data_IF_502340785956
#
_entry.id   IF_502340785956
#
_cell.length_a   1.000
_cell.length_b   1.000
_cell.length_c   1.000
_cell.angle_alpha   90.00
_cell.angle_beta   90.00
_cell.angle_gamma   90.00
#
_symmetry.space_group_name_H-M   'P 1'
#
loop_
_entity.id
_entity.type
_entity.pdbx_description
1 polymer ?
#
# COMPACT_ATOMS: atom_id res chain seq x y z
N UNK A 1 19.66 10.50 -38.54
CA UNK A 1 18.34 10.27 -37.09
C UNK A 1 18.28 8.68 -37.08
N UNK A 2 19.05 8.05 -35.90
CA UNK A 2 18.25 6.26 -35.58
C UNK A 2 17.20 6.23 -35.52
N UNK A 3 16.39 5.71 -36.53
CA UNK A 3 14.94 5.35 -35.88
C UNK A 3 14.96 4.23 -35.00
N UNK A 4 14.26 4.51 -34.03
CA UNK A 4 13.85 4.14 -32.83
C UNK A 4 12.41 3.77 -32.48
N UNK A 5 11.78 2.56 -32.00
CA UNK A 5 10.65 2.18 -32.22
C UNK A 5 10.13 2.50 -30.04
N UNK A 6 9.51 3.05 -29.83
CA UNK A 6 9.01 2.91 -28.73
C UNK A 6 7.69 2.35 -28.68
N UNK A 7 7.60 1.19 -27.34
CA UNK A 7 6.58 0.29 -27.01
C UNK A 7 6.21 0.48 -25.35
N UNK A 8 5.36 1.16 -25.29
CA UNK A 8 4.50 1.13 -23.67
C UNK A 8 4.64 -0.27 -23.04
N UNK A 9 4.99 -0.10 -22.05
CA UNK A 9 5.10 -1.72 -21.00
C UNK A 9 3.92 -1.17 -20.22
N UNK A 10 4.01 -0.01 -18.87
CA UNK A 10 3.01 -0.22 -18.40
C UNK A 10 2.37 1.38 -18.07
N UNK A 11 1.56 2.08 -17.00
CA UNK A 11 1.13 2.90 -17.26
C UNK A 11 2.30 4.26 -16.64
N UNK A 12 3.92 3.99 -16.58
CA UNK A 12 4.73 4.48 -16.30
C UNK A 12 6.46 4.22 -16.54
N UNK A 13 6.02 2.66 -17.58
CA UNK A 13 7.36 2.35 -17.83
C UNK A 13 7.35 2.52 -19.23
N UNK A 14 8.40 2.73 -20.89
CA UNK A 14 8.23 3.02 -21.60
C UNK A 14 9.35 1.80 -22.33
N UNK A 15 9.26 1.62 -23.43
CA UNK A 15 10.80 1.03 -23.42
C UNK A 15 11.10 1.55 -25.38
N UNK A 16 12.50 1.68 -25.03
CA UNK A 16 13.15 2.50 -26.37
C UNK A 16 14.17 1.37 -27.27
N UNK A 17 13.51 1.20 -28.55
CA UNK A 17 13.93 -0.36 -29.27
C UNK A 17 15.16 0.26 -30.30
N UNK A 18 16.29 0.48 -30.00
CA UNK A 18 17.63 0.87 -30.76
C UNK A 18 17.97 -0.48 -31.97
N UNK A 19 18.67 -0.17 -32.76
CA UNK A 19 19.40 -1.40 -33.60
C UNK A 19 20.69 -1.97 -32.16
N UNK A 20 21.40 -1.06 -31.03
CA UNK A 20 22.69 -1.41 -30.59
C UNK A 20 22.34 -1.41 -29.08
N UNK A 21 21.23 -0.30 -28.39
CA UNK A 21 21.08 -0.43 -27.33
C UNK A 21 19.61 -1.17 -26.95
N UNK A 22 19.06 -0.64 -25.46
CA UNK A 22 17.53 -1.21 -25.34
C UNK A 22 17.47 -0.67 -23.99
N UNK A 23 16.86 0.30 -24.02
CA UNK A 23 16.88 1.10 -22.96
C UNK A 23 15.05 1.20 -22.11
N UNK A 24 14.85 0.66 -21.06
CA UNK A 24 14.02 1.07 -20.21
C UNK A 24 13.65 2.35 -19.51
N UNK A 25 12.86 3.18 -19.51
CA UNK A 25 12.67 4.70 -18.84
C UNK A 25 11.11 4.72 -18.41
N UNK A 26 11.58 5.55 -17.25
CA UNK A 26 10.26 5.83 -16.31
C UNK A 26 9.87 6.82 -16.66
N UNK A 27 8.56 7.74 -16.90
CA UNK A 27 7.60 8.16 -17.04
C UNK A 27 6.85 8.93 -15.76
N UNK A 28 6.88 8.22 -15.06
CA UNK A 28 6.29 8.57 -13.46
C UNK A 28 5.77 10.32 -13.16
N UNK A 29 7.43 10.93 -13.63
CA UNK A 29 6.85 12.31 -13.54
C UNK A 29 6.61 13.42 -14.57
N UNK A 30 6.49 12.85 -15.62
CA UNK A 30 6.51 13.05 -17.38
C UNK A 30 7.54 13.79 -17.49
N UNK A 31 8.81 13.20 -16.46
CA UNK A 31 9.97 13.37 -16.90
C UNK A 31 10.46 12.42 -17.48
N UNK A 32 11.54 11.96 -18.61
CA UNK A 32 12.21 10.94 -18.90
C UNK A 32 13.24 10.86 -18.44
N UNK A 33 13.09 9.31 -17.51
CA UNK A 33 14.30 9.21 -16.83
C UNK A 33 14.71 7.47 -17.00
N UNK A 34 15.70 7.00 -17.35
CA UNK A 34 16.24 6.34 -18.01
C UNK A 34 16.53 5.16 -16.59
N UNK A 35 16.26 4.16 -16.50
CA UNK A 35 16.02 3.20 -15.60
C UNK A 35 16.86 2.40 -15.19
N UNK A 36 17.33 1.49 -17.17
CA UNK A 36 17.73 0.79 -17.25
C UNK A 36 18.44 0.77 -18.99
N UNK A 37 19.59 0.87 -19.20
CA UNK A 37 19.71 0.32 -20.47
C UNK A 37 20.68 -0.98 -20.48
N UNK A 38 20.97 -1.82 -21.74
CA UNK A 38 21.79 -2.46 -22.07
C UNK A 38 22.54 -1.52 -23.41
N UNK A 39 23.71 -2.23 -23.92
CA UNK A 39 24.22 -1.95 -24.84
C UNK A 39 24.43 -3.47 -25.60
N UNK A 40 24.99 -3.17 -27.17
CA UNK A 40 25.73 -4.31 -27.47
C UNK A 40 26.83 -4.94 -27.58
N UNK A 41 27.66 -3.81 -26.83
CA UNK A 41 28.95 -4.42 -25.90
C UNK A 41 29.20 -5.14 -24.97
N UNK A 42 27.87 -5.12 -24.15
CA UNK A 42 27.81 -6.08 -23.16
C UNK A 42 27.55 -4.59 -21.95
N UNK A 43 27.75 -3.58 -22.08
CA UNK A 43 27.64 -2.75 -20.85
C UNK A 43 25.90 -2.87 -20.49
N UNK A 44 26.24 -2.77 -19.27
CA UNK A 44 24.57 -2.53 -18.94
C UNK A 44 24.71 -1.78 -17.06
N UNK A 45 23.37 -0.71 -17.75
CA UNK A 45 23.69 0.46 -16.78
C UNK A 45 22.25 0.47 -15.98
N UNK A 46 22.43 0.78 -14.97
CA UNK A 46 21.06 1.04 -14.23
C UNK A 46 21.09 1.98 -13.12
N UNK A 47 19.87 2.71 -13.32
CA UNK A 47 19.95 4.05 -11.89
C UNK A 47 19.86 3.49 -9.96
N UNK A 48 20.77 4.26 -9.69
CA UNK A 48 20.18 3.91 -8.63
C UNK A 48 19.66 3.82 -7.61
N UNK A 49 18.40 4.46 -8.28
CA UNK A 49 16.62 4.01 -7.48
C UNK A 49 16.46 2.60 -7.85
N UNK A 50 16.43 2.19 -9.46
CA UNK A 50 16.19 0.97 -9.70
C UNK A 50 16.53 -0.06 -8.64
N UNK A 51 18.56 -0.15 -9.09
CA UNK A 51 19.42 -0.43 -8.47
C UNK A 51 18.46 -0.84 -6.87
N UNK A 52 18.35 0.11 -5.89
CA UNK A 52 18.03 -0.25 -4.42
C UNK A 52 16.58 -0.59 -4.68
N UNK A 53 15.81 -0.10 -5.61
CA UNK A 53 14.21 -0.83 -5.69
C UNK A 53 14.50 -2.36 -5.96
N UNK A 54 15.27 -3.13 -6.55
CA UNK A 54 14.99 -4.43 -7.39
C UNK A 54 16.43 -4.92 -5.89
N UNK A 55 17.04 -4.10 -5.28
CA UNK A 55 17.79 -4.77 -4.21
C UNK A 55 19.03 -5.81 -4.81
N UNK A 56 19.49 -4.66 -5.90
CA UNK A 56 20.88 -4.98 -6.50
C UNK A 56 21.77 -4.32 -5.99
N UNK A 57 23.35 -4.88 -6.49
CA UNK A 57 24.26 -3.98 -5.76
C UNK A 57 24.56 -2.38 -6.45
N UNK A 58 25.31 -1.73 -5.69
CA UNK A 58 24.81 -0.08 -6.20
C UNK A 58 25.63 0.20 -7.45
N UNK A 59 26.37 -0.29 -7.48
CA UNK A 59 27.04 0.01 -9.61
C UNK A 59 25.93 -0.88 -10.22
N UNK A 60 24.86 -1.32 -10.06
CA UNK A 60 24.39 -2.42 -10.95
C UNK A 60 24.76 -3.91 -10.87
N UNK A 61 24.30 -4.30 -12.04
CA UNK A 61 24.82 -6.00 -12.26
C UNK A 61 25.14 -5.89 -13.88
N UNK A 62 26.27 -6.39 -14.01
CA UNK A 62 27.05 -6.89 -15.47
C UNK A 62 26.02 -8.24 -15.95
N UNK A 63 26.39 -8.04 -17.32
CA UNK A 63 25.86 -9.20 -18.09
C UNK A 63 26.49 -10.50 -17.83
N UNK A 64 27.75 -10.51 -17.20
CA UNK A 64 27.95 -11.98 -17.05
C UNK A 64 27.11 -12.42 -15.60
N UNK A 65 26.57 -11.49 -14.80
CA UNK A 65 25.93 -12.29 -13.48
C UNK A 65 24.63 -12.52 -13.99
N UNK A 66 24.16 -12.43 -15.13
CA UNK A 66 22.85 -12.54 -15.70
C UNK A 66 23.08 -14.15 -16.28
N UNK A 67 21.90 -14.70 -16.15
CA UNK A 67 21.88 -16.28 -16.66
C UNK A 67 20.77 -16.53 -18.06
N UNK A 68 19.66 -15.49 -18.19
CA UNK A 68 18.87 -15.74 -19.08
C UNK A 68 18.15 -14.41 -19.44
N UNK A 69 17.37 -13.87 -20.31
CA UNK A 69 16.52 -12.83 -19.98
C UNK A 69 14.94 -13.59 -20.30
N UNK A 70 13.96 -13.59 -19.53
CA UNK A 70 12.82 -14.30 -19.36
C UNK A 70 11.76 -13.20 -19.72
N UNK A 71 10.39 -13.67 -20.83
CA UNK A 71 9.68 -13.00 -20.82
C UNK A 71 8.59 -13.97 -20.39
N UNK A 72 7.33 -13.95 -19.62
CA UNK A 72 6.45 -14.86 -18.94
C UNK A 72 5.49 -14.16 -18.85
N UNK A 73 4.13 -15.33 -19.38
CA UNK A 73 2.63 -14.45 -18.40
C UNK A 73 2.49 -14.80 -17.16
N UNK A 74 2.27 -14.37 -16.25
CA UNK A 74 2.35 -14.51 -14.84
C UNK A 74 0.75 -14.45 -14.71
N UNK A 75 -0.24 -15.78 -14.33
CA UNK A 75 -1.81 -15.72 -14.14
C UNK A 75 -1.93 -15.03 -12.91
N UNK A 76 -1.02 -14.80 -11.49
CA UNK A 76 -1.13 -14.23 -10.43
C UNK A 76 -0.85 -12.77 -10.81
N UNK A 77 -0.28 -12.29 -11.49
CA UNK A 77 -0.34 -10.52 -11.96
C UNK A 77 -1.24 -10.26 -12.94
N UNK A 78 -1.54 -11.44 -13.90
CA UNK A 78 -2.68 -10.98 -15.22
C UNK A 78 -1.79 -9.84 -15.73
N UNK A 79 -0.11 -10.38 -16.23
CA UNK A 79 0.63 -9.73 -16.85
C UNK A 79 1.69 -10.28 -17.43
N UNK A 80 2.42 -10.05 -19.08
CA UNK A 80 3.50 -10.22 -19.12
C UNK A 80 4.66 -9.44 -18.40
N UNK A 81 5.93 -10.33 -18.08
CA UNK A 81 6.46 -9.90 -17.26
C UNK A 81 7.88 -9.76 -18.14
N UNK A 82 8.60 -9.29 -17.96
CA UNK A 82 9.91 -8.82 -18.71
C UNK A 82 11.16 -8.52 -17.98
N UNK A 83 12.23 -9.64 -17.91
CA UNK A 83 12.85 -9.18 -17.01
C UNK A 83 14.30 -10.19 -17.35
N UNK A 84 15.43 -10.41 -16.41
CA UNK A 84 16.43 -11.05 -16.39
C UNK A 84 16.56 -12.61 -14.77
N UNK A 85 16.89 -13.43 -15.10
CA UNK A 85 17.20 -14.43 -14.23
C UNK A 85 18.57 -14.55 -14.02
N UNK A 86 19.39 -13.50 -12.78
CA UNK A 86 20.37 -13.55 -12.03
C UNK A 86 21.36 -14.85 -11.47
N UNK A 87 22.03 -14.76 -11.91
CA UNK A 87 23.36 -16.12 -11.90
C UNK A 87 23.28 -16.38 -9.56
N UNK A 88 23.41 -17.54 -9.44
CA UNK A 88 23.54 -17.80 -8.05
C UNK A 88 23.52 -16.81 -6.75
N UNK A 89 24.56 -16.31 -7.22
CA UNK A 89 25.65 -15.24 -6.43
C UNK A 89 25.43 -14.32 -6.05
N UNK A 90 24.15 -13.45 -7.16
CA UNK A 90 23.25 -12.04 -6.83
C UNK A 90 22.24 -12.71 -6.25
N UNK A 91 21.83 -13.98 -6.71
CA UNK A 91 19.90 -14.23 -6.43
C UNK A 91 20.30 -14.68 -4.84
N UNK A 92 21.80 -15.63 -4.04
CA UNK A 92 21.83 -15.25 -2.22
C UNK A 92 21.39 -14.06 -1.84
N UNK A 93 21.99 -13.10 -2.30
CA UNK A 93 22.48 -11.54 -1.67
C UNK A 93 20.67 -11.12 -1.82
N UNK A 94 19.69 -11.16 -3.13
CA UNK A 94 18.59 -10.99 -3.33
C UNK A 94 17.47 -11.49 -2.69
N UNK A 95 17.85 -12.75 -2.16
CA UNK A 95 17.07 -13.91 -1.79
C UNK A 95 16.03 -13.99 -3.07
N UNK A 96 16.22 -13.67 -3.96
CA UNK A 96 15.33 -13.73 -5.52
C UNK A 96 16.15 -13.70 -6.65
N UNK A 97 16.11 -14.78 -7.29
CA UNK A 97 17.00 -14.63 -8.81
C UNK A 97 16.12 -13.90 -9.90
N UNK A 98 15.16 -13.36 -9.72
CA UNK A 98 13.76 -12.57 -10.68
C UNK A 98 14.56 -10.58 -10.38
N UNK A 99 14.82 -10.19 -11.28
CA UNK A 99 14.98 -9.03 -11.90
C UNK A 99 13.98 -8.31 -12.74
N UNK A 100 12.97 -7.67 -12.79
CA UNK A 100 11.98 -7.21 -13.14
C UNK A 100 12.37 -5.78 -13.46
N UNK A 101 12.35 -5.78 -15.54
CA UNK A 101 12.70 -4.37 -15.58
C UNK A 101 11.45 -4.01 -16.53
N UNK A 102 10.33 -4.30 -17.16
CA UNK A 102 9.14 -4.11 -17.59
C UNK A 102 8.15 -5.29 -17.84
N UNK A 103 6.38 -4.53 -17.50
CA UNK A 103 5.45 -5.63 -17.05
C UNK A 103 4.34 -4.85 -18.15
N UNK A 104 3.55 -5.74 -18.83
CA UNK A 104 2.44 -5.68 -19.10
C UNK A 104 1.04 -6.25 -18.91
N UNK A 105 0.37 -5.35 -18.39
CA UNK A 105 -1.06 -5.77 -17.66
C UNK A 105 -1.55 -6.26 -18.93
N UNK A 106 -2.03 -7.31 -18.85
CA UNK A 106 -3.11 -8.27 -20.02
C UNK A 106 -3.80 -9.68 -19.26
N UNK A 107 -4.80 -9.46 -19.56
CA UNK A 107 -6.16 -10.16 -18.65
C UNK A 107 -6.08 -11.44 -19.04
N UNK A 108 -6.03 -11.73 -20.44
CA UNK A 108 -6.21 -13.00 -21.02
C UNK A 108 -4.49 -13.02 -21.83
N UNK A 109 -3.66 -12.00 -21.54
CA UNK A 109 -1.94 -12.35 -22.14
C UNK A 109 -2.38 -12.62 -23.72
N UNK A 110 -3.47 -12.30 -24.53
CA UNK A 110 -3.36 -12.22 -25.76
C UNK A 110 -3.19 -10.64 -26.64
N UNK A 111 -3.30 -9.43 -25.57
CA UNK A 111 -3.36 -8.48 -26.10
C UNK A 111 -1.95 -7.48 -26.25
N UNK A 112 -0.89 -7.85 -25.38
CA UNK A 112 0.21 -7.50 -25.78
C UNK A 112 1.34 -8.39 -25.68
N UNK A 113 1.12 -9.71 -25.63
CA UNK A 113 2.04 -10.80 -26.30
C UNK A 113 2.90 -10.17 -27.21
N UNK A 114 2.83 -10.09 -28.35
CA UNK A 114 3.41 -9.32 -29.87
C UNK A 114 4.38 -8.57 -29.16
N UNK A 115 4.24 -7.25 -28.50
CA UNK A 115 4.73 -6.06 -28.33
C UNK A 115 5.21 -6.50 -27.75
N UNK A 116 5.77 -7.16 -26.37
CA UNK A 116 6.20 -7.61 -25.33
C UNK A 116 7.38 -8.96 -25.65
N UNK A 117 7.07 -9.83 -26.74
CA UNK A 117 8.15 -10.62 -27.30
C UNK A 117 8.68 -9.87 -28.44
N UNK A 118 8.31 -8.66 -28.84
CA UNK A 118 9.10 -8.04 -29.77
C UNK A 118 10.44 -7.39 -28.43
N UNK A 119 9.92 -6.89 -27.89
CA UNK A 119 10.77 -6.17 -26.84
C UNK A 119 11.55 -7.21 -26.26
N UNK A 120 11.36 -8.40 -25.83
CA UNK A 120 12.35 -9.18 -24.83
C UNK A 120 13.07 -9.78 -26.24
N UNK A 121 12.78 -9.96 -27.42
CA UNK A 121 14.21 -10.05 -28.05
C UNK A 121 14.90 -9.31 -29.07
N UNK A 122 14.42 -8.29 -28.64
CA UNK A 122 15.83 -7.15 -28.72
C UNK A 122 17.06 -7.23 -27.69
N UNK A 123 16.02 -7.39 -26.52
CA UNK A 123 17.13 -7.21 -25.35
C UNK A 123 17.78 -8.27 -25.06
N UNK A 124 17.42 -9.34 -25.60
CA UNK A 124 18.43 -10.73 -25.34
C UNK A 124 19.54 -10.65 -26.55
N UNK A 125 19.26 -9.83 -27.97
CA UNK A 125 19.82 -9.63 -29.37
C UNK A 125 21.05 -8.76 -28.36
N UNK A 126 20.26 -7.71 -27.48
CA UNK A 126 21.53 -6.66 -27.34
C UNK A 126 22.26 -7.20 -26.21
N UNK A 127 22.34 -7.70 -25.17
CA UNK A 127 22.84 -8.68 -24.04
C UNK A 127 23.33 -10.16 -24.46
N UNK A 128 22.94 -10.56 -25.85
CA UNK A 128 23.59 -12.21 -26.67
C UNK A 128 23.33 -12.91 -25.21
N UNK A 129 22.36 -12.83 -24.28
CA UNK A 129 21.61 -13.58 -23.67
C UNK A 129 20.61 -14.49 -24.03
N UNK A 130 20.47 -15.89 -23.77
CA UNK A 130 19.46 -16.85 -24.03
C UNK A 130 18.04 -16.16 -23.79
N UNK A 131 16.86 -16.05 -24.43
CA UNK A 131 16.16 -15.93 -24.26
C UNK A 131 14.71 -16.74 -24.12
N UNK A 132 13.89 -16.64 -22.76
CA UNK A 132 13.03 -17.77 -22.57
C UNK A 132 11.60 -16.97 -22.38
N UNK A 133 11.04 -18.05 -23.51
CA UNK A 133 9.18 -16.83 -23.38
C UNK A 133 8.77 -18.19 -23.00
N UNK A 134 7.63 -18.00 -21.68
CA UNK A 134 6.96 -19.10 -21.08
C UNK A 134 5.46 -18.09 -21.50
N UNK A 135 4.61 -19.03 -22.22
CA UNK A 135 3.40 -18.38 -23.17
C UNK A 135 2.47 -18.62 -21.78
N UNK A 136 1.37 -17.95 -21.48
CA UNK A 136 0.22 -17.93 -20.96
C UNK A 136 -0.31 -19.42 -21.09
N UNK A 137 -0.34 -20.00 -19.19
CA UNK A 137 -1.04 -21.27 -19.29
C UNK A 137 -2.76 -20.59 -19.39
N UNK A 138 -3.02 -21.33 -20.43
CA UNK A 138 -4.80 -21.18 -20.43
C UNK A 138 -5.19 -21.44 -19.09
N UNK A 139 -6.04 -20.50 -18.83
CA UNK A 139 -6.69 -20.90 -17.59
C UNK A 139 -8.37 -21.41 -18.29
N UNK A 140 -8.77 -22.59 -17.52
CA UNK A 140 -9.59 -22.95 -18.28
C UNK A 140 -10.94 -22.30 -18.05
N UNK A 141 -11.22 -22.23 -19.88
CA UNK A 141 -11.99 -21.00 -20.42
C UNK A 141 -13.77 -21.56 -20.08
N UNK A 142 -14.07 -21.24 -18.92
CA UNK A 142 -15.57 -21.30 -18.43
C UNK A 142 -16.47 -19.99 -18.19
N UNK A 143 -15.37 -19.05 -18.07
CA UNK A 143 -16.36 -17.63 -18.15
C UNK A 143 -15.96 -16.61 -19.17
N UNK A 144 -17.30 -16.45 -20.19
CA UNK A 144 -16.93 -15.19 -20.63
C UNK A 144 -16.66 -14.08 -20.35
N UNK A 145 -15.49 -13.38 -20.24
CA UNK A 145 -15.63 -11.99 -19.63
C UNK A 145 -16.40 -10.93 -19.10
N UNK A 146 -17.36 -11.53 -17.78
CA UNK A 146 -18.07 -11.00 -17.53
C UNK A 146 -17.84 -9.56 -17.66
N UNK A 147 -18.70 -8.24 -17.95
CA UNK A 147 -18.07 -6.79 -18.05
C UNK A 147 -18.33 -6.76 -16.70
N UNK A 148 -16.97 -6.29 -16.03
CA UNK A 148 -16.57 -5.85 -14.77
C UNK A 148 -18.12 -5.23 -14.32
N UNK A 149 -18.64 -5.50 -12.87
CA UNK A 149 -19.16 -4.71 -12.35
C UNK A 149 -19.30 -3.84 -11.89
N UNK A 150 -20.14 -2.15 -12.23
CA UNK A 150 -20.03 -0.95 -12.14
C UNK A 150 -20.02 -0.90 -10.40
N UNK A 151 -18.34 -0.18 -10.30
CA UNK A 151 -17.72 0.20 -9.12
C UNK A 151 -19.14 1.40 -8.35
N UNK A 152 -19.37 1.28 -7.02
CA UNK A 152 -20.34 1.65 -6.43
C UNK A 152 -19.89 3.33 -6.51
N UNK A 153 -20.33 4.52 -6.46
CA UNK A 153 -20.19 5.96 -6.70
C UNK A 153 -19.18 6.52 -5.46
N UNK A 154 -18.10 7.38 -6.02
CA UNK A 154 -17.15 7.99 -5.14
C UNK A 154 -18.41 9.12 -4.53
N UNK A 155 -18.13 9.37 -3.04
CA UNK A 155 -17.30 8.71 -2.37
C UNK A 155 -17.53 7.48 -1.28
N UNK A 156 -16.63 7.16 -1.14
CA UNK A 156 -17.08 5.74 -0.27
C UNK A 156 -16.34 5.97 1.26
N UNK A 157 -17.65 6.14 2.11
CA UNK A 157 -16.88 6.24 3.88
C UNK A 157 -16.32 4.77 4.55
N UNK A 158 -15.49 4.86 4.70
CA UNK A 158 -14.59 3.95 5.51
C UNK A 158 -14.65 4.34 6.98
N UNK A 159 -15.40 4.91 7.49
CA UNK A 159 -15.57 5.34 8.70
C UNK A 159 -14.14 6.60 9.02
N UNK A 160 -12.92 6.12 9.01
CA UNK A 160 -11.88 7.42 9.89
C UNK A 160 -11.08 8.03 8.61
N UNK A 161 -11.72 6.76 7.22
CA UNK A 161 -11.25 6.96 6.01
C UNK A 161 -12.38 7.87 5.11
N UNK A 162 -11.86 8.45 3.80
CA UNK A 162 -13.13 8.77 2.95
C UNK A 162 -12.58 8.58 1.69
N UNK A 163 -12.73 7.76 1.20
CA UNK A 163 -12.15 7.63 -0.83
C UNK A 163 -12.87 8.33 -1.10
N UNK A 164 -12.25 9.70 -2.13
CA UNK A 164 -13.00 10.67 -2.62
C UNK A 164 -11.88 10.72 -4.33
N UNK A 165 -12.64 11.21 -5.28
CA UNK A 165 -11.65 11.37 -6.80
C UNK A 165 -11.58 12.84 -7.05
N UNK A 166 -10.77 13.01 -7.01
CA UNK A 166 -9.90 14.54 -7.47
C UNK A 166 -9.44 14.47 -8.72
N UNK A 167 -9.87 14.95 -9.34
CA UNK A 167 -9.74 15.02 -10.85
C UNK A 167 -9.26 13.44 -11.44
N UNK A 168 -8.31 13.11 -12.13
CA UNK A 168 -8.18 11.72 -12.45
C UNK A 168 -7.21 11.05 -11.29
N UNK A 169 -6.91 11.63 -10.36
CA UNK A 169 -6.46 10.72 -9.10
C UNK A 169 -8.03 10.44 -7.91
N UNK A 170 -7.30 9.92 -7.57
CA UNK A 170 -8.17 8.85 -6.34
C UNK A 170 -7.39 9.46 -4.88
N UNK A 171 -8.47 9.64 -3.73
CA UNK A 171 -7.75 10.64 -2.74
C UNK A 171 -8.14 10.13 -1.74
N UNK A 172 -7.49 9.32 -0.46
CA UNK A 172 -7.68 9.16 0.50
C UNK A 172 -7.69 9.86 1.89
N UNK A 173 -9.24 10.86 1.74
CA UNK A 173 -8.87 11.78 3.14
C UNK A 173 -9.13 11.29 4.40
N UNK A 174 -7.94 11.84 5.09
CA UNK A 174 -8.83 11.20 6.56
C UNK A 174 -10.02 12.25 6.99
N UNK A 175 -10.61 11.80 7.76
CA UNK A 175 -12.02 12.29 8.17
C UNK A 175 -11.68 13.53 8.97
N UNK A 176 -12.16 14.59 8.89
CA UNK A 176 -12.33 15.83 9.78
C UNK A 176 -12.93 15.02 11.36
N UNK A 177 -13.27 13.90 11.37
CA UNK A 177 -14.41 14.02 12.80
C UNK A 177 -13.32 13.11 13.92
N UNK A 178 -11.58 12.52 12.85
CA UNK A 178 -10.82 11.46 13.30
C UNK A 178 -10.32 12.54 14.31
N UNK A 179 -10.07 14.08 13.79
CA UNK A 179 -9.20 15.08 14.56
C UNK A 179 -9.81 15.90 15.47
N UNK A 180 -10.92 16.11 15.49
CA UNK A 180 -11.93 16.81 16.32
C UNK A 180 -12.43 15.77 17.79
N UNK A 181 -12.26 14.13 17.31
CA UNK A 181 -12.00 13.33 18.64
C UNK A 181 -10.83 13.62 19.21
N UNK A 182 -10.07 13.34 18.70
CA UNK A 182 -8.77 13.46 19.59
C UNK A 182 -8.27 15.28 19.84
N UNK A 183 -9.01 15.91 19.25
CA UNK A 183 -8.60 17.61 20.20
C UNK A 183 -9.88 17.49 21.37
N UNK A 184 -11.18 16.68 21.32
CA UNK A 184 -12.19 16.45 22.25
C UNK A 184 -11.31 15.95 23.36
N UNK A 185 -10.44 14.70 23.35
CA UNK A 185 -9.64 14.19 24.31
C UNK A 185 -8.70 14.90 25.24
N UNK A 186 -7.77 15.78 24.02
CA UNK A 186 -6.97 16.47 24.53
C UNK A 186 -7.65 17.56 25.67
N UNK A 187 -8.43 18.49 25.33
CA UNK A 187 -9.28 19.24 26.16
C UNK A 187 -9.86 18.49 27.37
N UNK A 188 -9.99 17.54 26.84
CA UNK A 188 -10.92 17.13 28.36
C UNK A 188 -9.69 16.61 29.08
N UNK A 189 -8.87 15.77 28.67
CA UNK A 189 -7.62 15.27 29.73
C UNK A 189 -6.79 16.10 30.18
N UNK A 190 -6.67 17.59 29.52
CA UNK A 190 -6.09 18.70 30.06
C UNK A 190 -7.22 19.69 31.01
N UNK A 191 -8.55 20.11 30.92
CA UNK A 191 -9.23 20.23 32.02
C UNK A 191 -9.05 19.28 33.15
N UNK A 192 -8.87 17.50 33.12
CA UNK A 192 -9.16 16.71 34.64
C UNK A 192 -7.39 17.25 35.15
N UNK A 193 -6.65 17.45 34.23
CA UNK A 193 -4.97 17.65 34.73
C UNK A 193 -5.07 19.05 35.69
N UNK A 194 -5.18 20.09 34.97
CA UNK A 194 -5.93 21.09 36.37
C UNK A 194 -6.41 20.97 37.09
N UNK A 195 -7.35 19.98 37.27
CA UNK A 195 -8.39 19.84 38.48
C UNK A 195 -8.26 18.97 39.44
N UNK A 196 -7.20 18.33 39.03
CA UNK A 196 -5.61 17.49 39.67
C UNK A 196 -4.86 18.00 40.37
N UNK A 197 -4.19 18.57 39.29
CA UNK A 197 -3.69 19.45 39.79
C UNK A 197 -3.71 20.76 41.16
N UNK A 198 -4.83 21.28 41.18
CA UNK A 198 -5.78 22.11 41.67
C UNK A 198 -5.79 21.70 42.86
N UNK A 199 -6.62 20.65 42.97
CA UNK A 199 -6.82 19.78 44.85
C UNK A 199 -5.62 19.10 44.69
N UNK A 200 -4.61 19.02 44.48
CA UNK A 200 -4.09 17.94 44.70
C UNK A 200 -3.31 19.57 45.65
N UNK A 201 -2.35 20.26 45.45
CA UNK A 201 -2.18 21.97 45.71
C UNK A 201 -2.70 22.50 46.66
N UNK A 202 -4.26 22.40 46.52
CA UNK A 202 -4.87 23.06 47.78
C UNK A 202 -4.95 21.54 48.96
N UNK A 203 -5.31 20.41 49.03
CA UNK A 203 -4.98 19.66 49.96
C UNK A 203 -3.92 19.52 50.47
N UNK A 204 -2.52 20.26 49.97
CA UNK A 204 -1.39 20.24 50.74
C UNK A 204 -1.20 21.52 51.48
N UNK A 205 -1.82 22.51 51.07
CA UNK A 205 -1.73 24.33 51.25
C UNK A 205 -2.99 24.54 52.51
N UNK A 206 -4.15 23.95 52.24
CA UNK A 206 -5.11 24.20 53.30
C UNK A 206 -5.10 22.85 53.99
N UNK A 207 -4.68 22.87 55.38
CA UNK A 207 -5.28 21.41 56.13
C UNK A 207 -7.12 21.27 56.22
N UNK A 208 -6.95 20.43 54.84
CA UNK A 208 -8.23 19.85 54.84
C UNK A 208 -8.42 18.83 55.76
N UNK A 209 -9.04 19.50 56.79
CA UNK A 209 -9.98 18.43 58.19
C UNK A 209 -10.67 17.96 57.49
N UNK A 210 -10.66 17.28 56.98
CA UNK A 210 -12.00 16.30 56.44
C UNK A 210 -12.80 16.22 57.83
N UNK A 211 -14.04 16.44 57.81
CA UNK A 211 -14.79 16.19 59.03
C UNK A 211 -14.64 14.45 59.05
N UNK A 212 -14.47 14.33 60.71
CA UNK A 212 -14.02 12.64 60.68
C UNK A 212 -15.32 11.86 60.72
N UNK A 213 -15.84 11.97 59.36
CA UNK A 213 -16.78 11.07 58.65
C UNK A 213 -16.30 9.56 58.75
N UNK A 214 -16.65 8.82 59.71
CA UNK A 214 -16.33 7.57 60.47
C UNK A 214 -16.43 6.12 59.11
N UNK A 215 -15.22 6.69 58.14
CA UNK A 215 -15.34 5.95 57.07
C UNK A 215 -13.83 5.77 56.44
N UNK A 216 -13.14 4.96 57.27
CA UNK A 216 -12.37 3.65 56.42
C UNK A 216 -11.40 4.23 55.23
N UNK A 217 -10.95 5.53 55.32
CA UNK A 217 -9.49 5.30 54.07
C UNK A 217 -7.73 5.28 54.93
N UNK A 218 -7.36 4.06 54.30
CA UNK A 218 -6.15 4.32 54.66
C UNK A 218 -5.10 5.11 54.51
N UNK A 219 -4.34 5.82 55.01
CA UNK A 219 -3.75 6.95 54.81
C UNK A 219 -4.13 8.26 53.95
N UNK A 220 -4.85 8.94 54.72
CA UNK A 220 -5.20 10.22 54.29
C UNK A 220 -3.77 11.16 53.49
N UNK A 221 -2.81 11.01 54.44
CA UNK A 221 -1.63 11.75 53.30
C UNK A 221 -1.05 11.60 51.89
N UNK A 222 -1.83 10.41 51.58
CA UNK A 222 -1.39 10.06 50.08
C UNK A 222 -2.13 10.64 49.21
N UNK A 223 -3.44 10.96 49.61
CA UNK A 223 -4.57 11.54 48.44
C UNK A 223 -3.75 12.58 47.78
N UNK A 224 -2.76 13.72 48.09
CA UNK A 224 -2.67 14.57 47.21
C UNK A 224 -1.55 14.07 46.62
N UNK A 225 -0.60 13.15 46.39
CA UNK A 225 0.21 12.64 45.67
C UNK A 225 -0.45 11.87 44.64
N UNK A 226 -1.48 10.95 44.59
CA UNK A 226 -2.26 10.45 44.29
C UNK A 226 -3.06 11.24 43.05
N UNK A 227 -3.61 12.20 42.98
CA UNK A 227 -4.21 13.23 42.49
C UNK A 227 -2.81 13.77 41.49
N UNK A 228 -1.83 14.02 41.93
CA UNK A 228 -0.60 14.30 41.27
C UNK A 228 0.05 13.08 40.35
N UNK A 229 -0.22 12.05 40.70
CA UNK A 229 0.09 10.85 39.88
C UNK A 229 -0.53 10.82 38.45
N UNK A 230 -2.27 10.55 38.79
CA UNK A 230 -3.22 10.75 37.84
C UNK A 230 -3.05 12.04 36.67
N UNK A 231 -2.14 13.23 37.39
CA UNK A 231 -2.34 14.17 36.31
C UNK A 231 -1.07 14.30 35.51
N UNK A 232 0.13 13.34 36.15
CA UNK A 232 1.03 13.07 35.23
C UNK A 232 0.79 11.81 34.21
N UNK A 233 -0.33 10.84 34.65
CA UNK A 233 -0.77 9.99 33.30
C UNK A 233 -1.85 10.92 32.27
N UNK A 234 -2.18 11.91 32.60
CA UNK A 234 -2.80 12.65 31.72
C UNK A 234 -2.18 13.25 30.93
N UNK A 235 -1.35 14.01 31.30
CA UNK A 235 -0.25 14.38 30.54
C UNK A 235 0.23 13.90 29.50
N UNK A 236 0.63 12.40 29.86
CA UNK A 236 1.22 12.17 28.76
C UNK A 236 0.09 11.34 28.25
N UNK A 237 -0.92 10.81 28.37
CA UNK A 237 -2.35 10.75 27.40
C UNK A 237 -2.63 12.12 26.19
N UNK A 238 -2.26 13.35 26.92
CA UNK A 238 -2.38 14.53 26.06
C UNK A 238 -0.69 14.47 25.08
N UNK A 239 0.10 14.31 25.22
CA UNK A 239 1.23 14.59 24.86
C UNK A 239 0.97 13.49 23.80
N UNK A 240 0.84 11.94 23.96
CA UNK A 240 0.52 10.81 22.82
C UNK A 240 -0.60 11.33 21.92
N UNK A 241 -1.48 12.15 22.57
CA UNK A 241 -2.79 12.75 21.28
C UNK A 241 -2.14 13.35 20.19
N UNK A 242 -1.33 14.52 21.01
CA UNK A 242 -0.69 15.53 20.06
C UNK A 242 0.27 14.88 19.10
N UNK A 243 0.81 13.86 19.65
CA UNK A 243 2.09 13.16 18.73
C UNK A 243 1.46 12.35 17.95
N UNK A 244 0.40 11.78 17.69
CA UNK A 244 -0.56 11.12 16.88
C UNK A 244 -0.93 12.10 15.80
N UNK A 245 -1.50 13.30 16.42
CA UNK A 245 -2.54 14.44 15.64
C UNK A 245 -1.11 14.72 14.72
N UNK A 246 0.00 14.95 14.60
CA UNK A 246 1.42 15.42 14.29
C UNK A 246 1.99 14.59 13.21
N UNK A 247 1.75 12.99 13.46
CA UNK A 247 2.63 12.17 12.74
C UNK A 247 1.50 11.53 12.03
N UNK A 248 0.71 11.54 12.08
CA UNK A 248 -0.75 10.61 11.17
C UNK A 248 -0.77 11.18 9.60
N UNK A 249 -0.33 10.59 8.57
CA UNK A 249 -0.41 11.44 6.94
C UNK A 249 -2.39 11.73 6.55
N UNK A 250 -2.54 12.80 6.49
CA UNK A 250 -3.83 13.03 6.16
C UNK A 250 -4.36 12.41 5.24
N UNK A 251 -3.37 12.36 4.03
CA UNK A 251 -4.17 12.14 2.65
C UNK A 251 -3.06 11.12 1.93
N UNK A 252 -3.58 10.41 1.52
CA UNK A 252 -3.35 8.93 0.51
C UNK A 252 -3.71 9.24 -0.65
N UNK A 253 -2.90 9.97 -1.99
CA UNK A 253 -2.90 9.59 -3.26
C UNK A 253 -2.45 9.03 -4.37
N UNK A 254 -3.67 8.27 -5.08
CA UNK A 254 -3.32 7.18 -5.83
C UNK A 254 -3.07 7.66 -7.56
N UNK A 255 -2.12 8.48 -7.95
CA UNK A 255 -2.36 8.96 -9.23
C UNK A 255 -1.91 8.35 -10.14
N UNK A 256 -3.34 7.96 -11.13
CA UNK A 256 -2.77 7.51 -12.49
C UNK A 256 -1.85 7.79 -13.55
N UNK A 257 -1.36 9.00 -13.46
CA UNK A 257 -0.74 9.66 -14.39
C UNK A 257 0.78 9.43 -14.27
N UNK A 258 1.23 9.46 -12.81
CA UNK A 258 2.22 9.24 -12.51
C UNK A 258 2.85 7.10 -12.34
N UNK A 259 1.43 6.79 -12.03
CA UNK A 259 1.37 5.76 -11.54
C UNK A 259 1.96 5.10 -10.49
N UNK A 260 1.40 6.10 -9.35
CA UNK A 260 1.90 6.09 -7.98
C UNK A 260 1.06 6.25 -6.52
N UNK A 261 1.49 5.67 -5.81
CA UNK A 261 0.84 5.98 -4.68
C UNK A 261 1.85 6.91 -3.28
N UNK A 262 1.06 7.65 -2.78
CA UNK A 262 2.20 8.73 -2.45
C UNK A 262 0.76 8.88 -0.89
N UNK A 263 1.80 8.68 0.11
CA UNK A 263 1.43 9.54 1.39
C UNK A 263 1.53 10.67 1.58
N UNK A 264 0.71 11.86 1.80
CA UNK A 264 0.71 13.15 2.77
C UNK A 264 0.67 13.85 3.28
N UNK A 265 1.38 14.14 4.63
CA UNK A 265 0.78 15.17 5.69
C UNK A 265 1.39 16.93 5.63
N UNK A 266 0.04 17.39 5.21
CA UNK A 266 -0.43 18.19 4.89
C UNK A 266 0.37 18.68 3.39
N UNK A 267 1.74 19.73 3.02
CA UNK A 267 2.04 19.46 1.81
C UNK A 267 2.95 19.26 1.60
N UNK A 268 3.70 18.05 2.74
CA UNK A 268 4.84 16.87 2.28
C UNK A 268 4.16 15.39 2.55
N UNK A 269 5.10 15.02 0.92
CA UNK A 269 5.36 13.82 0.44
C UNK A 269 5.51 13.33 2.09
N UNK A 270 4.86 12.29 2.92
CA UNK A 270 6.02 11.17 3.64
C UNK A 270 6.55 10.19 3.23
N UNK A 271 5.94 9.49 1.95
CA UNK A 271 6.81 8.22 1.38
C UNK A 271 5.93 8.12 0.26
N UNK A 272 6.19 7.68 -1.11
CA UNK A 272 5.76 7.29 -2.23
C UNK A 272 6.50 5.74 -2.33
N UNK A 273 4.89 5.01 -3.19
CA UNK A 273 5.35 4.12 -4.06
C UNK A 273 5.11 3.49 -5.56
N UNK A 274 5.96 3.55 -6.56
CA UNK A 274 5.77 3.13 -7.89
C UNK A 274 4.75 1.99 -7.99
N UNK A 275 3.69 2.13 -8.66
CA UNK A 275 2.96 0.79 -9.16
C UNK A 275 3.55 0.00 -9.74
N UNK A 276 4.32 -0.05 -10.54
CA UNK A 276 5.78 -1.26 -10.93
C UNK A 276 6.41 -1.83 -9.97
N UNK A 277 6.51 -1.77 -8.50
CA UNK A 277 6.76 -2.57 -7.47
C UNK A 277 5.69 -2.87 -6.57
N UNK A 278 4.85 -2.34 -6.77
CA UNK A 278 3.48 -3.08 -6.06
C UNK A 278 2.91 -4.36 -6.96
N UNK A 279 3.01 -6.27 -6.01
CA UNK A 279 2.72 -6.96 -6.88
C UNK A 279 1.11 -7.36 -6.30
N UNK A 280 0.73 -6.76 -5.70
CA UNK A 280 -0.70 -7.11 -5.33
C UNK A 280 -1.19 -6.26 -4.06
N UNK A 281 -2.16 -5.97 -3.78
CA UNK A 281 -3.09 -5.02 -2.92
C UNK A 281 -3.92 -6.22 -2.01
N UNK A 282 -3.70 -5.66 -0.51
CA UNK A 282 -4.62 -6.90 0.36
C UNK A 282 -5.35 -5.79 0.93
N UNK A 283 -6.42 -6.57 1.60
CA UNK A 283 -7.34 -6.19 2.59
C UNK A 283 -7.60 -7.40 3.36
N UNK A 284 -7.49 -7.00 4.50
CA UNK A 284 -7.34 -7.22 5.57
C UNK A 284 -8.78 -7.00 6.62
N UNK A 285 -9.72 -7.80 6.90
CA UNK A 285 -10.90 -7.71 8.07
C UNK A 285 -11.14 -8.80 8.51
N UNK A 286 -11.16 -8.28 9.69
CA UNK A 286 -11.55 -8.82 10.96
C UNK A 286 -13.27 -8.52 11.46
N UNK A 287 -14.12 -9.92 10.26
CA UNK A 287 -15.46 -9.70 10.25
C UNK A 287 -16.29 -10.36 11.87
N UNK A 288 -17.26 -9.53 12.04
CA UNK A 288 -18.16 -10.14 13.38
C UNK A 288 -19.47 -10.27 12.80
N UNK A 289 -20.93 -10.51 13.63
CA UNK A 289 -21.86 -10.60 14.03
C UNK A 289 -22.69 -9.80 14.71
N UNK A 290 -23.53 -8.92 14.76
CA UNK A 290 -23.85 -8.17 16.39
C UNK A 290 -25.04 -8.04 15.70
N UNK A 291 -25.85 -9.12 16.22
CA UNK A 291 -27.55 -9.66 15.91
C UNK A 291 -27.53 -10.05 14.34
N UNK A 292 -28.01 -9.21 13.83
CA UNK A 292 -28.20 -9.22 12.36
C UNK A 292 -27.37 -8.48 11.23
N UNK A 293 -26.58 -7.76 12.03
CA UNK A 293 -25.42 -6.59 11.33
C UNK A 293 -23.83 -7.56 11.57
N UNK A 294 -23.74 -7.01 10.31
CA UNK A 294 -22.14 -7.10 10.18
C UNK A 294 -21.51 -6.17 10.61
N UNK A 295 -20.22 -6.44 11.46
CA UNK A 295 -19.75 -5.29 11.92
C UNK A 295 -17.97 -5.52 11.52
N UNK A 296 -17.65 -4.86 11.06
CA UNK A 296 -16.19 -4.90 10.45
C UNK A 296 -15.06 -4.03 11.79
N UNK A 297 -14.61 -5.13 12.49
CA UNK A 297 -13.99 -5.14 13.64
C UNK A 297 -12.79 -4.25 13.23
N UNK A 298 -11.73 -4.58 12.11
CA UNK A 298 -10.60 -4.01 12.05
C UNK A 298 -10.37 -4.37 10.50
N UNK A 299 -10.06 -3.66 9.97
CA UNK A 299 -9.77 -3.34 8.59
C UNK A 299 -8.75 -2.56 8.10
N UNK A 300 -7.85 -2.85 7.24
CA UNK A 300 -6.77 -2.80 7.10
C UNK A 300 -6.53 -2.83 5.56
N UNK A 301 -6.11 -1.90 4.44
CA UNK A 301 -5.29 -2.33 3.08
C UNK A 301 -3.87 -2.15 3.47
N UNK A 302 -3.05 -2.70 2.69
CA UNK A 302 -1.71 -2.79 2.42
C UNK A 302 -1.40 -3.40 0.89
N UNK A 303 -0.06 -2.86 1.13
CA UNK A 303 0.35 -3.21 -0.60
C UNK A 303 1.27 -4.18 -0.60
N UNK A 304 1.53 -5.06 -1.58
CA UNK A 304 2.42 -6.25 -1.39
C UNK A 304 3.19 -5.64 -2.16
N UNK A 305 5.15 -5.45 -1.78
CA UNK A 305 6.04 -4.37 -2.66
C UNK A 305 6.89 -5.05 -3.21
N UNK A 306 7.11 -6.74 -2.74
CA UNK A 306 7.80 -7.62 -2.96
C UNK A 306 7.36 -8.86 -2.02
N UNK A 307 8.08 -10.38 -2.86
CA UNK A 307 8.02 -11.76 -2.10
C UNK A 307 7.14 -11.66 -0.30
N UNK A 308 7.81 -10.64 0.81
CA UNK A 308 7.99 -10.90 1.98
C UNK A 308 7.59 -9.18 2.17
N UNK A 309 7.46 -8.28 1.33
CA UNK A 309 7.63 -6.83 2.11
C UNK A 309 6.45 -6.51 1.44
N UNK A 310 5.54 -6.09 2.57
CA UNK A 310 4.16 -5.36 3.15
C UNK A 310 4.02 -3.89 3.57
N UNK A 311 3.51 -2.59 2.63
CA UNK A 311 3.83 -1.47 3.03
C UNK A 311 2.51 -1.27 3.32
N UNK A 312 2.53 -1.06 4.41
CA UNK A 312 0.85 -0.51 4.87
C UNK A 312 0.20 0.69 3.67
N UNK A 313 -0.77 1.23 3.72
CA UNK A 313 -1.27 1.63 3.19
C UNK A 313 -2.16 2.51 4.18
N UNK A 314 -3.24 2.11 4.84
CA UNK A 314 -4.56 2.81 5.73
C UNK A 314 -4.52 1.43 7.34
N UNK A 315 -5.25 2.21 8.07
CA UNK A 315 -6.01 1.15 9.00
C UNK A 315 -7.29 1.96 9.13
N UNK A 316 -8.25 0.93 9.53
CA UNK A 316 -9.62 1.92 9.64
C UNK A 316 -9.71 1.38 11.40
N UNK A 317 -9.21 2.26 12.54
CA UNK A 317 -9.41 1.96 13.66
C UNK A 317 -11.07 2.03 14.35
N UNK A 318 -11.84 2.31 13.73
CA UNK A 318 -13.33 2.26 14.12
C UNK A 318 -14.36 1.23 13.85
N UNK A 319 -14.81 0.50 14.55
CA UNK A 319 -15.68 -0.30 14.38
C UNK A 319 -16.74 0.18 12.88
N UNK A 320 -16.72 -0.90 11.89
CA UNK A 320 -17.10 -0.10 10.97
C UNK A 320 -18.73 -0.93 10.67
N UNK A 321 -19.77 -0.26 10.85
CA UNK A 321 -21.33 -1.02 10.01
C UNK A 321 -21.39 -1.27 9.03
N UNK A 322 -21.63 -2.77 8.49
CA UNK A 322 -21.68 -3.13 6.90
C UNK A 322 -22.64 -3.56 6.67
N UNK A 323 -24.11 -3.24 8.07
CA UNK A 323 -25.84 -3.08 7.42
C UNK A 323 -25.76 -4.69 7.90
N UNK A 324 -27.07 -4.69 7.20
CA UNK A 324 -27.95 -6.18 7.56
C UNK A 324 -27.57 -6.65 6.67
N UNK A 325 -26.42 -7.75 6.78
CA UNK A 325 -25.85 -8.93 5.70
C UNK A 325 -26.19 -10.26 5.96
N UNK A 326 -27.70 -10.56 5.68
CA UNK A 326 -28.60 -11.61 6.05
C UNK A 326 -27.73 -12.81 5.23
N UNK A 327 -26.93 -14.04 5.97
CA UNK A 327 -26.58 -15.01 5.44
C UNK A 327 -24.75 -14.93 5.15
N UNK A 328 -24.21 -13.80 5.21
CA UNK A 328 -22.83 -13.76 4.80
C UNK A 328 -21.91 -14.49 6.04
N UNK A 329 -21.65 -15.77 5.50
CA UNK A 329 -20.63 -16.31 6.15
C UNK A 329 -19.14 -15.85 6.04
N UNK A 330 -18.78 -15.96 7.90
CA UNK A 330 -17.64 -15.42 7.94
C UNK A 330 -16.46 -16.54 7.77
N UNK A 331 -15.55 -16.24 6.71
CA UNK A 331 -14.51 -17.29 6.75
C UNK A 331 -13.45 -16.81 7.32
N UNK A 332 -12.55 -17.70 7.28
CA UNK A 332 -11.02 -17.60 7.74
C UNK A 332 -10.23 -18.09 6.67
N UNK A 333 -9.93 -16.95 5.75
CA UNK A 333 -9.50 -17.61 4.37
C UNK A 333 -8.57 -16.32 3.83
N UNK A 334 -7.61 -16.59 3.29
CA UNK A 334 -7.02 -15.50 2.30
C UNK A 334 -6.80 -16.26 1.00
N UNK A 335 -7.56 -15.47 -0.39
CA UNK A 335 -7.93 -15.61 -1.63
C UNK A 335 -8.25 -14.70 -2.38
N UNK A 336 -7.53 -14.71 -3.47
CA UNK A 336 -7.66 -13.60 -4.68
C UNK A 336 -8.57 -13.10 -4.41
N UNK A 337 -9.53 -12.39 -5.06
CA UNK A 337 -10.45 -11.62 -4.97
C UNK A 337 -10.73 -10.59 -6.28
N UNK A 338 -11.91 -11.79 -6.91
CA UNK A 338 -12.29 -11.07 -8.23
C UNK A 338 -13.01 -9.42 -8.27
N UNK A 339 -13.55 -9.24 -9.39
CA UNK A 339 -14.37 -7.69 -8.92
C UNK A 339 -15.97 -7.66 -8.80
N UNK A 340 -16.43 -8.74 -8.89
CA UNK A 340 -17.78 -9.15 -8.16
C UNK A 340 -17.90 -9.99 -6.86
N UNK A 341 -17.20 -9.91 -6.20
CA UNK A 341 -16.46 -10.29 -5.00
C UNK A 341 -16.47 -9.04 -4.07
N UNK A 342 -16.18 -7.82 -4.48
CA UNK A 342 -16.54 -7.08 -3.68
C UNK A 342 -17.77 -6.39 -3.06
N UNK A 343 -17.89 -6.98 -1.65
CA UNK A 343 -19.06 -6.74 -1.30
C UNK A 343 -18.95 -5.75 0.49
N UNK A 344 -17.59 -5.46 0.73
CA UNK A 344 -17.74 -4.67 1.81
C UNK A 344 -17.26 -3.34 0.91
N UNK A 345 -17.34 -1.88 1.88
CA UNK A 345 -16.69 -0.44 1.44
C UNK A 345 -15.24 -0.61 1.35
N UNK A 346 -14.13 -1.46 2.19
CA UNK A 346 -13.21 -1.56 2.04
C UNK A 346 -12.60 -2.43 0.67
N UNK A 347 -13.41 -3.52 0.41
CA UNK A 347 -13.06 -4.30 -0.71
C UNK A 347 -13.19 -3.46 -1.80
N UNK A 348 -14.38 -2.32 -2.08
CA UNK A 348 -14.66 -1.63 -3.47
C UNK A 348 -13.52 -0.60 -3.04
N UNK A 349 -13.06 -0.52 -2.16
CA UNK A 349 -11.97 0.80 -1.96
C UNK A 349 -10.34 0.15 -2.88
N UNK A 350 -10.38 -0.99 -2.52
CA UNK A 350 -9.40 -1.93 -3.30
C UNK A 350 -9.30 -2.20 -4.42
N UNK A 351 -10.96 -2.11 -5.14
CA UNK A 351 -11.42 -2.34 -6.50
C UNK A 351 -10.60 -1.46 -7.11
N UNK A 352 -11.02 0.26 -6.74
CA UNK A 352 -10.70 1.23 -6.87
C UNK A 352 -8.94 1.55 -7.30
N UNK A 353 -8.44 1.00 -6.05
CA UNK A 353 -6.96 1.61 -6.24
C UNK A 353 -6.67 0.25 -7.00
N UNK A 354 -6.74 -0.75 -7.78
CA UNK A 354 -6.03 -1.69 -8.51
C UNK A 354 -6.55 -1.09 -9.59
N UNK A 355 -7.76 -0.72 -10.19
CA UNK A 355 -8.41 -0.34 -11.49
C UNK A 355 -7.35 0.71 -11.47
N UNK A 356 -6.99 1.80 -10.88
CA UNK A 356 -6.44 3.39 -11.25
C UNK A 356 -4.39 2.81 -11.36
N UNK A 357 -4.33 1.84 -11.23
CA UNK A 357 -2.77 1.30 -11.06
C UNK A 357 -2.74 0.37 -12.11
N UNK A 358 -3.90 -0.06 -13.02
CA UNK A 358 -4.03 -0.83 -14.21
C UNK A 358 -4.18 -2.16 -14.18
N UNK A 359 -5.44 -2.27 -12.79
CA UNK A 359 -5.75 -3.85 -12.79
C UNK A 359 -4.69 -4.46 -12.04
N UNK A 360 -3.73 -4.34 -10.76
CA UNK A 360 -2.68 -4.90 -10.03
C UNK A 360 -4.11 -5.79 -9.09
N UNK A 361 -3.38 -6.64 -9.26
CA UNK A 361 -4.29 -8.03 -8.41
C UNK A 361 -4.52 -7.85 -6.95
N UNK A 362 -5.97 -8.63 -6.73
CA UNK A 362 -6.16 -7.93 -4.92
C UNK A 362 -6.15 -9.54 -4.27
N UNK A 363 -5.87 -9.98 -3.29
CA UNK A 363 -6.03 -10.66 -2.13
C UNK A 363 -7.17 -10.30 -1.07
N UNK A 364 -8.26 -11.10 -0.34
CA UNK A 364 -8.58 -10.74 1.00
C UNK A 364 -8.03 -11.37 1.46
N UNK A 365 -7.99 -11.24 2.98
CA UNK A 365 -7.66 -11.83 4.04
C UNK A 365 -8.57 -11.40 5.03
N UNK A 366 -9.79 -12.37 5.18
CA UNK A 366 -10.71 -12.41 6.04
C UNK A 366 -10.78 -13.07 7.33
N UNK A 367 -11.07 -13.02 8.25
CA UNK A 367 -10.84 -13.52 9.83
C UNK A 367 -12.71 -13.23 10.52
N UNK A 368 -12.56 -13.93 11.40
CA UNK A 368 -13.71 -14.07 12.17
C UNK A 368 -13.16 -12.83 13.31
N UNK A 369 -13.81 -12.15 13.70
CA UNK A 369 -13.49 -11.46 15.18
C UNK A 369 -14.57 -12.02 16.15
#
# INVERSE_FOLDING_TARGET
>A
MSQFTIISADQSVSVELHPDRWVAVDLTDGLRRVIFEAVIDGTLTSSPQFNRLQKLPAGGVGVHELKSVVLGWSPALMAWQLGFVVKPEIAEQRKSRWVELARWHDEDGAQHSLAANRVAQALARVTRLPLKVIPPKALPSDDTPAEPAPLPPLPIDLGTWELHQSGDALEFALAARWRRSRIGRIIWYGLWTVAFIAVSVLSLTVDLALPNAGTLLPAPHLLPYMGLFVAVILILLVIKNIVEIARQPTRIVVDPATSSISARLGRRTTWAVPSRVIDSVYVSEVLSHRGKRLMSQHAEINLRVGPETFRHLLTIEDELDLGAKNGHKLKNVVEPMADDDADTPLSNAALYVSRTLGNVPIWRDQRPG
#
